data_IF_013487264934
#
_entry.id   IF_013487264934
#
_cell.length_a   1.000
_cell.length_b   1.000
_cell.length_c   1.000
_cell.angle_alpha   90.00
_cell.angle_beta   90.00
_cell.angle_gamma   90.00
#
_symmetry.space_group_name_H-M   'P 1'
#
loop_
_entity.id
_entity.type
_entity.pdbx_description
1 polymer ?
#
# COMPACT_ATOMS: atom_id res chain seq x y z
N UNK A 1 -5.78 -4.34 -10.80
CA UNK A 1 -7.42 -4.43 -9.95
C UNK A 1 -7.69 -5.91 -9.35
N UNK A 2 -7.30 -6.95 -9.51
CA UNK A 2 -7.59 -7.89 -8.58
C UNK A 2 -6.48 -7.83 -7.45
N UNK A 3 -7.16 -8.01 -6.58
CA UNK A 3 -6.32 -8.28 -5.02
C UNK A 3 -6.52 -9.76 -4.73
N UNK A 4 -7.72 -10.54 -5.17
CA UNK A 4 -7.61 -12.14 -5.00
C UNK A 4 -8.10 -12.73 -6.07
N UNK A 5 -7.87 -14.17 -6.23
CA UNK A 5 -6.68 -14.52 -5.71
C UNK A 5 -5.69 -13.54 -6.09
N UNK A 6 -4.23 -13.62 -5.44
CA UNK A 6 -2.95 -12.84 -5.22
C UNK A 6 -2.27 -13.06 -6.67
N UNK A 7 -2.21 -12.34 -7.49
CA UNK A 7 -1.44 -12.56 -8.99
C UNK A 7 -0.21 -12.08 -9.01
N UNK A 8 0.47 -13.38 -8.62
CA UNK A 8 1.69 -13.34 -8.13
C UNK A 8 2.56 -12.77 -9.82
N UNK A 9 2.54 -13.65 -11.04
CA UNK A 9 3.03 -13.55 -12.09
C UNK A 9 2.69 -12.11 -13.14
N UNK A 10 1.30 -11.80 -13.13
CA UNK A 10 1.16 -10.24 -12.89
C UNK A 10 2.60 -9.51 -12.40
N UNK A 11 3.00 -9.35 -11.27
CA UNK A 11 3.36 -8.65 -10.43
C UNK A 11 4.83 -8.63 -10.46
N UNK A 12 5.50 -9.85 -10.38
CA UNK A 12 6.78 -10.53 -10.97
C UNK A 12 7.47 -9.77 -12.23
N UNK A 13 6.31 -9.98 -13.77
CA UNK A 13 6.39 -9.18 -14.49
C UNK A 13 6.86 -7.95 -14.91
N UNK A 14 5.77 -7.16 -13.97
CA UNK A 14 5.90 -5.82 -14.34
C UNK A 14 7.23 -5.51 -13.07
N UNK A 15 7.36 -5.99 -12.13
CA UNK A 15 8.79 -5.36 -11.79
C UNK A 15 9.66 -5.71 -12.03
N UNK A 16 9.83 -6.93 -12.57
CA UNK A 16 11.33 -6.97 -13.77
C UNK A 16 11.40 -5.96 -14.75
N UNK A 17 10.88 -5.05 -14.83
CA UNK A 17 10.61 -4.23 -15.72
C UNK A 17 11.23 -3.26 -15.18
N UNK A 18 11.53 -3.14 -14.06
CA UNK A 18 12.24 -2.36 -12.81
C UNK A 18 13.26 -2.71 -12.29
N UNK A 19 14.60 -2.81 -12.89
CA UNK A 19 15.43 -4.11 -12.78
C UNK A 19 16.08 -3.39 -11.16
N UNK A 20 16.31 -2.56 -11.23
CA UNK A 20 16.84 -1.43 -10.05
C UNK A 20 16.41 -0.92 -8.67
N UNK A 21 15.01 -1.41 -9.00
CA UNK A 21 13.85 -1.03 -7.76
C UNK A 21 14.66 -1.61 -6.35
N UNK A 22 14.75 -0.96 -5.37
CA UNK A 22 14.99 -1.96 -4.27
C UNK A 22 13.99 -1.58 -2.94
N UNK A 23 13.04 -0.65 -3.40
CA UNK A 23 11.70 -0.68 -2.20
C UNK A 23 10.71 -0.83 -3.20
N UNK A 24 9.69 -1.04 -2.61
CA UNK A 24 8.27 -1.10 -3.50
C UNK A 24 7.01 -0.84 -2.05
N UNK A 25 6.29 0.47 -2.71
CA UNK A 25 5.83 0.78 -1.51
C UNK A 25 4.10 -0.10 -1.75
N UNK A 26 3.43 -0.56 -1.11
CA UNK A 26 1.87 -0.53 -0.60
C UNK A 26 1.20 0.98 -0.70
N UNK A 27 0.47 1.66 -1.71
CA UNK A 27 -0.41 2.54 -0.68
C UNK A 27 -1.65 2.53 -0.73
N UNK A 28 -2.43 2.86 0.46
CA UNK A 28 -4.06 2.50 0.41
C UNK A 28 -4.14 3.97 0.84
N UNK A 29 -5.83 3.95 0.96
CA UNK A 29 -6.32 5.28 1.30
C UNK A 29 -6.62 5.00 2.62
N UNK A 30 -7.04 3.77 2.64
CA UNK A 30 -8.24 2.85 4.16
C UNK A 30 -7.40 2.88 4.62
N UNK A 31 -7.19 3.14 6.56
CA UNK A 31 -6.93 3.01 7.56
C UNK A 31 -6.34 1.98 8.01
N UNK A 32 -4.98 1.55 7.97
CA UNK A 32 -4.01 0.88 7.89
C UNK A 32 -4.16 -0.46 8.85
N UNK A 33 -5.23 -0.55 10.07
CA UNK A 33 -6.27 -1.77 10.43
C UNK A 33 -7.31 -2.09 9.25
N UNK A 34 -7.63 -1.69 8.26
CA UNK A 34 -8.24 -1.57 7.24
C UNK A 34 -7.93 -2.17 5.70
N UNK A 35 -8.62 -2.44 4.93
CA UNK A 35 -8.57 -2.32 3.52
C UNK A 35 -8.28 -3.66 3.10
N UNK A 36 -6.85 -3.84 2.04
CA UNK A 36 -6.47 -4.95 1.97
C UNK A 36 -5.00 -5.28 2.79
N UNK A 37 -4.45 -4.47 3.35
CA UNK A 37 -3.28 -4.30 3.68
C UNK A 37 -2.98 -5.82 4.57
N UNK A 38 -3.93 -6.18 5.25
CA UNK A 38 -3.35 -7.59 6.07
C UNK A 38 -3.21 -8.57 5.32
N UNK A 39 -3.80 -8.80 3.99
CA UNK A 39 -3.67 -9.49 2.71
C UNK A 39 -2.86 -9.63 1.94
N UNK A 40 -2.20 -8.11 1.38
CA UNK A 40 -0.95 -7.74 0.55
C UNK A 40 -0.09 -7.49 1.63
N UNK A 41 -0.03 -7.70 2.62
CA UNK A 41 1.09 -7.32 3.28
C UNK A 41 1.90 -9.13 3.79
N UNK A 42 1.19 -10.10 3.55
CA UNK A 42 1.33 -11.25 3.65
C UNK A 42 1.68 -11.91 2.32
N UNK A 43 1.30 -11.76 1.55
CA UNK A 43 1.57 -11.98 -0.45
C UNK A 43 2.72 -11.11 -0.38
N UNK A 44 2.60 -9.97 -0.21
CA UNK A 44 4.02 -9.15 -0.82
C UNK A 44 5.39 -9.69 0.06
N UNK A 45 5.48 -9.84 1.28
CA UNK A 45 7.01 -10.27 1.91
C UNK A 45 6.73 -11.86 1.61
N UNK A 46 5.52 -12.64 1.14
CA UNK A 46 6.01 -14.00 0.74
C UNK A 46 6.76 -13.89 -1.14
N UNK A 47 6.62 -12.91 -1.53
CA UNK A 47 7.02 -12.74 -2.96
C UNK A 47 8.56 -11.82 -3.09
N UNK A 48 8.54 -10.84 -2.74
CA UNK A 48 9.62 -9.83 -1.93
C UNK A 48 10.27 -10.00 -1.45
N UNK A 49 11.13 -10.67 -1.32
CA UNK A 49 11.84 -11.25 -0.15
C UNK A 49 13.56 -10.69 -0.33
N UNK A 50 13.63 -9.71 -1.46
CA UNK A 50 14.83 -9.00 -1.90
C UNK A 50 14.87 -8.03 -1.62
N UNK A 51 13.52 -6.82 -1.68
CA UNK A 51 12.88 -6.19 -1.61
C UNK A 51 12.46 -5.16 -0.34
N UNK A 52 12.75 -4.15 -0.06
CA UNK A 52 11.92 -3.66 1.34
C UNK A 52 10.83 -3.43 0.48
N UNK A 53 9.97 -3.37 1.52
CA UNK A 53 8.41 -3.43 1.25
C UNK A 53 7.83 -2.08 2.70
N UNK A 54 7.14 -1.20 2.29
CA UNK A 54 6.96 -0.07 3.07
C UNK A 54 5.33 -0.03 2.48
N UNK A 55 4.83 0.49 3.51
CA UNK A 55 3.08 0.48 3.76
C UNK A 55 2.97 2.46 3.97
N UNK A 56 2.03 3.03 3.26
CA UNK A 56 1.50 4.59 3.36
C UNK A 56 -0.17 4.01 3.60
N UNK A 57 -0.50 4.35 4.75
CA UNK A 57 -2.07 4.13 4.89
C UNK A 57 -2.22 5.45 5.67
N UNK A 58 -3.52 5.65 5.91
CA UNK A 58 -4.28 6.40 7.11
C UNK A 58 -4.20 6.02 8.46
N UNK A 59 -4.03 6.59 9.55
CA UNK A 59 -3.43 6.33 10.69
C UNK A 59 -4.92 4.96 11.07
N UNK A 60 -4.58 4.17 11.87
CA UNK A 60 -5.54 2.97 12.36
C UNK A 60 -6.77 3.09 12.88
N UNK A 61 -7.72 3.55 12.71
CA UNK A 61 -9.13 4.08 13.45
C UNK A 61 -10.28 3.10 13.48
N UNK A 62 -11.15 3.21 14.24
CA UNK A 62 -12.44 2.01 14.38
C UNK A 62 -13.43 2.61 13.37
N UNK A 63 -13.66 4.05 12.69
CA UNK A 63 -14.15 4.12 11.82
C UNK A 63 -13.53 4.23 10.25
N UNK A 64 -14.07 4.12 9.31
CA UNK A 64 -13.83 3.51 7.67
C UNK A 64 -12.80 5.31 7.37
N UNK A 65 -13.42 6.39 7.76
CA UNK A 65 -13.04 7.80 7.11
C UNK A 65 -13.31 8.31 8.45
N UNK A 66 -12.44 10.11 8.74
CA UNK A 66 -12.77 11.24 9.35
C UNK A 66 -14.11 11.61 8.87
N UNK A 67 -14.79 12.29 9.61
CA UNK A 67 -16.43 12.38 9.39
C UNK A 67 -15.91 14.08 8.77
N UNK A 68 -14.66 14.58 9.06
CA UNK A 68 -14.06 16.40 8.42
C UNK A 68 -13.77 16.10 7.11
N UNK A 69 -14.17 16.99 5.95
CA UNK A 69 -13.73 16.85 4.98
C UNK A 69 -12.46 17.48 4.78
N UNK A 70 -12.17 18.77 6.28
CA UNK A 70 -10.39 19.25 6.06
C UNK A 70 -9.86 18.57 6.36
N UNK A 71 -10.06 17.77 7.14
CA UNK A 71 -8.79 16.39 8.03
C UNK A 71 -8.68 15.57 6.72
N UNK A 72 -9.82 15.01 5.96
CA UNK A 72 -10.04 14.25 5.15
C UNK A 72 -8.64 14.46 4.21
N UNK A 73 -9.03 15.65 3.77
CA UNK A 73 -7.94 16.48 2.45
C UNK A 73 -6.43 16.27 2.53
N UNK A 74 -6.07 17.05 4.18
CA UNK A 74 -5.05 17.07 4.88
C UNK A 74 -4.20 15.76 4.40
N UNK A 75 -4.88 14.56 5.43
CA UNK A 75 -5.05 13.13 4.90
C UNK A 75 -4.41 12.37 4.05
N UNK A 76 -5.21 12.69 3.49
CA UNK A 76 -4.87 12.42 1.98
C UNK A 76 -3.72 13.04 1.30
N UNK A 77 -3.47 14.48 1.29
CA UNK A 77 -2.02 15.33 0.99
C UNK A 77 -0.75 14.60 1.69
N UNK A 78 -1.17 14.06 2.88
CA UNK A 78 0.03 13.27 3.70
C UNK A 78 0.22 12.03 3.26
N UNK A 79 -0.48 11.03 2.45
CA UNK A 79 -0.02 10.01 2.13
C UNK A 79 0.52 10.15 0.77
N UNK A 80 0.26 10.95 0.11
CA UNK A 80 1.32 11.06 -1.38
C UNK A 80 2.24 11.43 -0.94
N UNK A 81 2.61 12.76 0.22
CA UNK A 81 3.83 12.94 0.31
C UNK A 81 4.89 12.07 1.02
N UNK A 82 4.40 11.15 1.75
CA UNK A 82 4.71 9.86 2.47
C UNK A 82 4.86 8.94 1.50
N UNK A 83 4.11 9.08 0.40
CA UNK A 83 4.56 7.70 -0.30
C UNK A 83 5.94 7.90 -1.56
N UNK A 84 5.88 9.15 -1.64
CA UNK A 84 7.16 10.12 -2.55
C UNK A 84 8.05 10.40 -2.18
N UNK A 85 8.06 10.79 -1.02
CA UNK A 85 9.41 10.56 -0.38
C UNK A 85 10.81 10.09 -0.38
#
# INVERSE_FOLDING_TARGET
EQLYPWPAENIEALLATYPNAQEVVWLQEEPENMGAWPFVHLQMHRQLRDKQVRHVARHESASPATGSGLVHAAEHADLFDRALR
#
